data_IF_397724649532
#
_entry.id   IF_397724649532
#
_cell.length_a   1.000
_cell.length_b   1.000
_cell.length_c   1.000
_cell.angle_alpha   90.00
_cell.angle_beta   90.00
_cell.angle_gamma   90.00
#
_symmetry.space_group_name_H-M   'P 1'
#
loop_
_entity.id
_entity.type
_entity.pdbx_description
1 polymer ?
#
# COMPACT_ATOMS: atom_id res chain seq x y z
N UNK A 1 -7.19 -23.64 -26.19
CA UNK A 1 -7.51 -24.31 -25.62
C UNK A 1 -7.60 -22.96 -24.08
N UNK A 2 -8.83 -22.11 -23.99
CA UNK A 2 -8.63 -20.92 -23.41
C UNK A 2 -9.35 -21.65 -21.78
N UNK A 3 -8.59 -21.46 -21.07
CA UNK A 3 -8.63 -21.75 -19.17
C UNK A 3 -9.59 -20.44 -18.98
N UNK A 4 -10.80 -20.82 -18.91
CA UNK A 4 -11.64 -19.73 -18.33
C UNK A 4 -11.96 -20.52 -17.25
N UNK A 5 -10.96 -19.75 -15.95
CA UNK A 5 -10.67 -19.80 -14.30
C UNK A 5 -11.85 -18.53 -13.95
N UNK A 6 -12.92 -18.90 -13.79
CA UNK A 6 -13.55 -18.22 -13.15
C UNK A 6 -13.83 -18.11 -12.20
N UNK A 7 -13.37 -17.60 -11.07
CA UNK A 7 -13.10 -17.90 -9.29
C UNK A 7 -14.42 -18.15 -8.85
N UNK A 8 -15.19 -18.82 -8.74
CA UNK A 8 -16.60 -18.23 -8.48
C UNK A 8 -16.37 -17.80 -6.07
N UNK A 9 -16.82 -17.20 -6.30
CA UNK A 9 -17.62 -16.69 -4.91
C UNK A 9 -17.84 -17.14 -3.91
N UNK A 10 -17.68 -18.26 -3.67
CA UNK A 10 -18.30 -19.20 -2.65
C UNK A 10 -19.12 -18.36 -1.89
N UNK A 11 -20.26 -17.16 -1.76
CA UNK A 11 -21.01 -17.14 -0.71
C UNK A 11 -21.47 -18.41 -0.25
N UNK A 12 -20.96 -18.10 1.11
CA UNK A 12 -21.55 -19.52 2.55
C UNK A 12 -22.83 -18.82 2.88
N UNK A 13 -24.48 -19.17 2.62
CA UNK A 13 -25.27 -18.85 2.83
C UNK A 13 -25.34 -19.55 3.80
N UNK A 14 -24.77 -19.01 5.33
CA UNK A 14 -25.43 -20.28 6.26
C UNK A 14 -26.95 -19.65 6.63
N UNK A 15 -27.85 -20.61 6.70
CA UNK A 15 -28.90 -20.46 6.69
C UNK A 15 -28.97 -20.22 8.64
N UNK A 16 -28.84 -18.82 8.68
CA UNK A 16 -29.08 -18.60 10.61
C UNK A 16 -30.22 -18.90 10.76
N UNK A 17 -29.92 -19.73 12.04
CA UNK A 17 -31.14 -19.81 12.61
C UNK A 17 -31.33 -18.81 13.41
N UNK A 18 -32.45 -18.22 14.32
CA UNK A 18 -32.34 -17.78 15.55
C UNK A 18 -31.55 -17.98 16.38
N UNK A 19 -30.89 -17.31 17.20
CA UNK A 19 -29.42 -17.08 17.62
C UNK A 19 -28.02 -17.39 17.34
N UNK A 20 -27.97 -17.37 16.36
CA UNK A 20 -26.63 -17.33 16.04
C UNK A 20 -25.89 -15.70 16.38
N UNK A 21 -24.85 -15.40 17.10
CA UNK A 21 -23.76 -14.50 17.14
C UNK A 21 -22.85 -14.22 15.99
N UNK A 22 -22.07 -12.79 15.31
CA UNK A 22 -21.52 -13.10 14.90
C UNK A 22 -20.40 -12.35 15.54
N UNK A 23 -18.61 -12.19 14.71
CA UNK A 23 -18.20 -11.24 15.60
C UNK A 23 -17.97 -9.95 14.40
N UNK A 24 -17.71 -8.66 15.28
CA UNK A 24 -17.62 -7.63 14.26
C UNK A 24 -16.63 -7.09 14.99
N UNK A 25 -15.19 -6.93 14.12
CA UNK A 25 -14.08 -6.90 14.56
C UNK A 25 -13.98 -4.84 14.46
N UNK A 26 -13.27 -4.01 15.14
CA UNK A 26 -13.14 -3.21 15.37
C UNK A 26 -11.39 -2.73 15.78
N UNK A 27 -11.23 -1.14 15.62
CA UNK A 27 -9.47 -1.21 16.19
C UNK A 27 -8.60 -1.81 15.15
N UNK A 28 -8.73 -2.21 14.10
CA UNK A 28 -7.99 -2.48 13.20
C UNK A 28 -7.97 -4.20 13.42
N UNK A 29 -9.32 -4.72 13.44
CA UNK A 29 -8.53 -6.55 14.46
C UNK A 29 -8.53 -6.72 15.50
N UNK A 30 -8.55 -6.13 16.20
CA UNK A 30 -7.76 -5.84 17.53
C UNK A 30 -8.82 -6.26 18.75
N UNK A 31 -10.03 -5.76 18.47
CA UNK A 31 -11.36 -6.04 19.57
C UNK A 31 -12.46 -6.24 18.43
N UNK A 32 -13.07 -6.89 19.17
CA UNK A 32 -14.60 -7.24 18.60
C UNK A 32 -15.70 -7.42 19.22
N UNK A 33 -16.81 -6.73 18.87
CA UNK A 33 -18.36 -7.59 19.26
C UNK A 33 -18.59 -8.46 19.12
N UNK A 34 -20.06 -9.24 19.94
CA UNK A 34 -20.41 -10.27 19.37
C UNK A 34 -22.32 -9.73 18.89
N UNK A 35 -22.33 -10.00 18.04
CA UNK A 35 -24.10 -9.33 17.56
C UNK A 35 -24.71 -10.52 17.09
N UNK A 36 -25.76 -10.83 17.79
CA UNK A 36 -26.85 -11.09 17.32
C UNK A 36 -27.28 -11.34 16.09
N UNK A 37 -27.30 -12.49 15.49
CA UNK A 37 -28.30 -12.20 13.65
C UNK A 37 -29.47 -12.83 14.09
N UNK A 38 -30.52 -11.49 13.47
CA UNK A 38 -31.43 -11.70 13.40
C UNK A 38 -32.51 -12.12 12.52
N UNK A 39 -33.85 -12.55 12.57
CA UNK A 39 -34.24 -13.09 11.38
C UNK A 39 -34.94 -12.14 10.22
N UNK A 40 -34.22 -12.87 8.99
CA UNK A 40 -33.73 -11.81 7.98
C UNK A 40 -32.42 -11.03 7.37
N UNK A 41 -31.88 -11.12 8.31
CA UNK A 41 -30.32 -10.39 8.05
C UNK A 41 -29.51 -11.92 7.49
N UNK A 42 -29.39 -11.45 5.95
CA UNK A 42 -27.79 -12.76 5.43
C UNK A 42 -26.33 -11.86 6.19
N UNK A 43 -25.39 -12.76 6.68
CA UNK A 43 -24.64 -12.53 6.96
C UNK A 43 -23.39 -12.93 5.84
N UNK A 44 -22.64 -12.21 5.74
CA UNK A 44 -21.99 -12.18 4.18
C UNK A 44 -19.97 -12.31 4.53
N UNK A 45 -19.71 -13.41 4.97
CA UNK A 45 -18.18 -13.66 5.29
C UNK A 45 -17.38 -14.15 4.23
N UNK A 46 -16.23 -13.75 3.92
CA UNK A 46 -15.16 -14.23 3.58
C UNK A 46 -14.51 -15.26 3.99
N UNK A 47 -14.52 -16.35 3.09
CA UNK A 47 -13.05 -17.38 3.12
C UNK A 47 -11.94 -16.93 3.14
N UNK A 48 -11.26 -16.83 4.20
CA UNK A 48 -9.58 -16.19 4.31
C UNK A 48 -8.85 -16.82 3.57
N UNK A 49 -8.39 -16.37 1.98
CA UNK A 49 -7.54 -16.87 1.40
C UNK A 49 -6.26 -17.52 2.21
N UNK A 50 -5.63 -18.76 1.72
CA UNK A 50 -4.36 -19.63 2.37
C UNK A 50 -2.79 -18.47 2.67
N UNK A 51 -2.85 -18.57 3.75
CA UNK A 51 -1.76 -17.29 3.65
C UNK A 51 -0.27 -18.16 3.58
N UNK A 52 -0.06 -17.98 2.55
CA UNK A 52 1.37 -17.99 2.20
C UNK A 52 2.41 -17.58 3.19
N UNK A 53 3.65 -18.28 3.77
CA UNK A 53 4.65 -18.15 4.34
C UNK A 53 5.11 -16.71 3.70
N UNK A 54 5.83 -15.63 4.14
CA UNK A 54 6.43 -14.58 3.70
C UNK A 54 7.89 -14.85 2.98
N UNK A 55 8.37 -15.68 3.38
CA UNK A 55 9.53 -16.96 2.74
C UNK A 55 9.30 -16.92 1.40
N UNK A 56 8.20 -16.44 0.63
CA UNK A 56 7.71 -16.66 -0.54
C UNK A 56 8.04 -15.29 -1.53
N UNK A 57 8.54 -14.25 -0.83
CA UNK A 57 9.20 -13.36 -1.37
C UNK A 57 10.42 -13.48 -1.61
N UNK A 58 11.20 -14.14 -0.93
CA UNK A 58 12.73 -14.25 -1.10
C UNK A 58 13.06 -14.52 -2.29
N UNK A 59 12.28 -15.48 -3.23
CA UNK A 59 12.73 -15.46 -4.81
C UNK A 59 12.28 -14.22 -5.37
N UNK A 60 11.03 -13.86 -5.15
CA UNK A 60 11.04 -12.32 -6.17
C UNK A 60 12.18 -11.80 -6.01
N UNK A 61 13.03 -11.33 -4.32
CA UNK A 61 14.16 -10.19 -4.09
C UNK A 61 15.33 -11.23 -4.62
N UNK A 62 15.88 -12.21 -5.30
CA UNK A 62 16.70 -12.78 -5.90
C UNK A 62 16.45 -12.06 -6.63
N UNK A 63 15.47 -11.94 -7.85
CA UNK A 63 15.26 -11.50 -8.57
C UNK A 63 15.89 -9.77 -9.24
N UNK A 64 15.78 -8.98 -7.74
CA UNK A 64 15.96 -7.66 -7.36
C UNK A 64 16.97 -7.46 -7.69
N UNK A 65 18.36 -8.72 -7.13
CA UNK A 65 20.06 -8.31 -7.27
C UNK A 65 20.16 -7.71 -8.79
N UNK A 66 19.96 -8.42 -9.84
CA UNK A 66 20.74 -7.76 -10.98
C UNK A 66 20.23 -6.46 -11.14
N UNK A 67 19.25 -5.68 -10.83
CA UNK A 67 18.73 -4.34 -11.13
C UNK A 67 18.91 -3.37 -9.77
N UNK A 68 19.45 -4.07 -8.77
CA UNK A 68 20.01 -2.88 -7.86
C UNK A 68 21.05 -2.74 -8.03
N UNK A 69 22.65 -3.94 -8.91
CA UNK A 69 23.63 -3.92 -8.49
C UNK A 69 23.70 -2.34 -9.29
N UNK A 70 24.90 -1.77 -8.61
CA UNK A 70 25.92 -0.71 -8.99
C UNK A 70 24.90 0.25 -8.87
N UNK A 71 24.06 0.40 -7.70
CA UNK A 71 23.10 1.45 -7.23
C UNK A 71 23.62 2.01 -6.23
N UNK A 72 24.30 3.35 -6.01
CA UNK A 72 24.32 3.91 -4.86
C UNK A 72 23.38 3.81 -3.39
N UNK A 73 21.87 4.53 -3.76
CA UNK A 73 21.26 4.81 -3.41
C UNK A 73 20.18 4.14 -3.75
N UNK A 74 19.04 3.67 -2.50
CA UNK A 74 17.66 3.12 -2.50
C UNK A 74 16.80 3.97 -2.02
N UNK A 75 15.52 4.07 -2.53
CA UNK A 75 14.44 4.20 -1.58
C UNK A 75 13.23 3.60 -1.25
N UNK A 76 13.07 2.98 -0.10
CA UNK A 76 12.32 1.93 -0.11
C UNK A 76 11.00 2.13 0.56
N UNK A 77 9.95 2.38 -0.24
CA UNK A 77 8.70 3.32 0.16
C UNK A 77 7.70 1.89 0.44
N UNK A 78 7.45 1.97 1.84
CA UNK A 78 6.69 1.37 2.17
C UNK A 78 5.31 1.73 3.27
N UNK A 79 4.01 0.84 3.09
CA UNK A 79 2.26 1.37 3.37
C UNK A 79 2.76 1.81 4.87
N UNK A 80 1.89 2.35 6.01
CA UNK A 80 1.74 2.68 7.10
C UNK A 80 1.39 1.95 7.48
N UNK A 81 0.87 2.35 8.96
CA UNK A 81 0.99 1.14 9.94
C UNK A 81 -0.63 0.91 9.94
N UNK A 82 -1.60 1.70 9.14
CA UNK A 82 -3.26 1.19 8.90
C UNK A 82 -3.38 0.28 7.48
N UNK A 83 -2.21 -0.55 7.05
CA UNK A 83 -2.16 -1.46 5.96
C UNK A 83 -1.66 -2.62 6.59
N UNK A 84 -1.81 -3.87 6.11
CA UNK A 84 -1.71 -5.32 6.96
C UNK A 84 -0.78 -5.25 6.45
N UNK A 85 0.13 -5.22 5.34
CA UNK A 85 1.31 -5.70 4.81
C UNK A 85 2.55 -5.91 5.90
N UNK A 86 3.17 -6.79 5.70
CA UNK A 86 3.90 -7.00 6.83
C UNK A 86 5.70 -7.12 7.32
N UNK A 87 5.99 -5.52 6.77
CA UNK A 87 6.79 -4.90 6.44
C UNK A 87 8.23 -5.45 7.28
N UNK A 88 7.79 -5.68 8.36
CA UNK A 88 9.16 -6.35 9.39
C UNK A 88 9.77 -7.33 9.16
N UNK A 89 8.58 -8.56 8.53
CA UNK A 89 9.07 -9.87 7.65
C UNK A 89 9.60 -9.45 6.42
N UNK A 90 9.29 -8.74 6.00
CA UNK A 90 9.89 -8.74 4.52
C UNK A 90 11.21 -7.96 4.43
N UNK A 91 11.04 -7.06 5.75
CA UNK A 91 12.64 -5.84 5.07
C UNK A 91 14.07 -6.96 4.89
N UNK A 92 14.14 -7.98 6.26
CA UNK A 92 15.36 -8.70 6.03
C UNK A 92 15.60 -9.33 4.87
N UNK A 93 14.64 -9.96 4.37
CA UNK A 93 15.07 -10.61 3.06
C UNK A 93 15.55 -9.69 1.96
N UNK A 94 14.74 -7.95 1.85
CA UNK A 94 15.40 -7.31 1.18
C UNK A 94 16.70 -6.60 1.69
N UNK A 95 17.37 -6.12 2.65
CA UNK A 95 18.11 -6.00 3.12
C UNK A 95 19.39 -6.99 3.26
N UNK A 96 19.25 -8.20 2.76
CA UNK A 96 20.15 -9.35 2.44
C UNK A 96 20.71 -9.04 1.07
N UNK A 97 19.42 -8.76 0.08
CA UNK A 97 19.85 -8.12 -1.31
C UNK A 97 20.43 -7.57 -1.60
N UNK A 98 20.12 -6.09 -0.54
CA UNK A 98 20.52 -4.52 -1.54
C UNK A 98 22.06 -4.71 -0.46
N UNK A 99 22.56 -5.45 0.60
CA UNK A 99 23.60 -5.71 1.12
C UNK A 99 24.97 -6.80 0.33
N UNK A 100 24.32 -7.68 -0.58
CA UNK A 100 25.19 -8.40 -0.98
C UNK A 100 25.33 -7.56 -2.53
N UNK A 101 24.25 -6.60 -2.82
CA UNK A 101 24.68 -5.50 -3.89
C UNK A 101 25.69 -4.21 -3.62
N UNK A 102 25.88 -4.55 -2.39
CA UNK A 102 26.70 -3.44 -1.47
C UNK A 102 26.09 -1.67 -1.93
N UNK A 103 24.77 -1.43 -1.67
CA UNK A 103 24.02 -0.32 -1.99
C UNK A 103 25.01 0.37 -0.43
N UNK A 104 25.31 1.85 -0.76
CA UNK A 104 25.50 2.42 0.51
C UNK A 104 24.52 3.55 1.06
N UNK A 105 23.44 3.50 0.58
CA UNK A 105 22.31 3.78 1.18
C UNK A 105 21.28 3.61 1.05
N UNK A 106 20.53 3.29 2.30
CA UNK A 106 18.88 2.90 1.75
C UNK A 106 17.79 3.82 3.07
N UNK A 107 16.90 4.64 2.41
CA UNK A 107 16.33 5.25 3.05
C UNK A 107 14.64 4.48 3.14
N UNK A 108 14.01 4.53 4.26
CA UNK A 108 12.46 3.75 4.68
C UNK A 108 11.60 4.83 4.31
N UNK A 109 10.77 5.08 3.54
CA UNK A 109 9.94 6.36 3.39
C UNK A 109 8.62 5.58 3.71
N UNK A 110 8.02 5.87 5.09
CA UNK A 110 6.84 5.31 5.23
C UNK A 110 5.64 6.33 4.57
N UNK A 111 5.06 5.80 3.70
CA UNK A 111 3.65 5.98 2.49
C UNK A 111 2.38 6.63 3.64
N UNK A 112 2.45 7.64 3.81
CA UNK A 112 1.06 8.11 4.88
C UNK A 112 0.33 9.05 4.09
N UNK A 113 0.58 9.39 2.74
CA UNK A 113 -0.55 10.05 2.58
C UNK A 113 -0.63 11.60 3.36
N UNK A 114 -2.23 11.65 3.17
CA UNK A 114 -2.41 12.87 4.39
C UNK A 114 -2.96 12.01 5.63
N UNK A 115 -2.39 10.74 5.91
CA UNK A 115 -2.66 10.18 7.59
C UNK A 115 -1.91 10.87 8.35
N UNK A 116 -1.92 11.57 9.72
CA UNK A 116 -1.16 11.59 10.92
C UNK A 116 -0.45 10.80 11.20
N UNK A 117 0.84 11.23 11.63
CA UNK A 117 2.64 10.08 11.98
C UNK A 117 1.70 9.40 13.72
N UNK A 118 1.75 8.03 13.42
CA UNK A 118 1.07 7.49 14.72
C UNK A 118 1.89 7.82 15.76
N UNK A 119 1.96 7.06 16.99
CA UNK A 119 2.80 7.05 18.16
C UNK A 119 3.87 5.74 17.62
N UNK A 120 4.85 6.00 18.17
CA UNK A 120 5.78 5.42 17.72
C UNK A 120 6.17 3.53 18.13
N UNK A 121 5.44 3.46 18.89
CA UNK A 121 4.72 2.02 19.21
C UNK A 121 4.24 1.24 17.66
N UNK A 122 3.09 2.09 16.98
CA UNK A 122 2.75 1.68 16.10
C UNK A 122 3.71 1.44 14.27
N UNK A 123 5.00 2.30 14.49
CA UNK A 123 5.78 2.25 13.39
C UNK A 123 6.99 0.92 13.88
N UNK A 124 7.41 0.73 15.57
CA UNK A 124 7.93 -0.53 15.75
C UNK A 124 7.44 -1.57 15.49
N UNK A 125 5.65 -1.60 15.72
CA UNK A 125 4.74 -2.86 15.11
C UNK A 125 4.65 -2.89 13.40
N UNK A 126 5.15 -1.99 12.42
CA UNK A 126 4.70 -2.12 11.71
C UNK A 126 6.55 -2.23 10.78
N UNK A 127 7.25 -1.61 11.28
CA UNK A 127 8.90 -1.91 11.17
C UNK A 127 9.73 -3.14 11.63
N UNK A 128 9.54 -2.96 12.76
CA UNK A 128 10.48 -3.99 13.70
C UNK A 128 11.21 -2.98 14.33
N UNK A 129 11.46 -2.98 15.50
CA UNK A 129 12.75 -2.42 16.36
C UNK A 129 13.81 -1.89 15.92
N UNK A 130 14.75 -2.79 15.27
CA UNK A 130 15.94 -3.00 14.62
C UNK A 130 15.91 -1.90 13.43
N UNK A 131 14.50 -1.93 12.35
CA UNK A 131 15.01 -1.03 11.68
C UNK A 131 15.12 0.33 12.43
N UNK A 132 13.69 0.66 13.39
CA UNK A 132 13.81 2.02 14.09
C UNK A 132 15.26 2.34 14.74
N UNK A 133 15.41 1.63 14.98
CA UNK A 133 16.96 1.97 16.04
C UNK A 133 18.65 2.10 14.76
N UNK A 134 18.50 1.57 13.69
CA UNK A 134 19.89 1.38 12.76
C UNK A 134 19.25 1.86 11.08
N UNK A 135 18.51 2.21 10.95
CA UNK A 135 17.79 2.54 9.76
C UNK A 135 17.54 4.16 9.83
N UNK A 136 17.47 4.89 8.44
CA UNK A 136 17.22 5.95 8.37
C UNK A 136 15.91 5.70 7.55
N UNK A 137 14.69 6.02 8.58
CA UNK A 137 13.40 6.08 8.80
C UNK A 137 12.86 7.21 8.57
N UNK A 138 12.24 8.05 7.27
CA UNK A 138 11.69 8.91 6.74
C UNK A 138 10.22 8.93 6.94
N UNK A 139 9.47 9.61 7.89
CA UNK A 139 7.98 9.33 7.38
C UNK A 139 7.24 11.06 7.07
N UNK A 140 6.81 10.27 5.84
CA UNK A 140 6.10 11.29 4.70
C UNK A 140 5.71 12.50 5.63
N UNK A 141 5.49 13.45 4.81
CA UNK A 141 4.58 14.54 5.60
C UNK A 141 3.80 15.23 4.10
N UNK A 142 2.63 15.08 3.76
CA UNK A 142 2.29 15.48 2.84
C UNK A 142 1.92 16.98 2.99
N UNK A 143 1.95 17.84 4.18
CA UNK A 143 1.45 19.01 3.95
C UNK A 143 3.08 20.57 4.29
N UNK A 144 4.17 19.52 4.03
CA UNK A 144 5.30 20.33 4.37
C UNK A 144 6.19 20.34 2.75
N UNK A 145 5.77 21.51 2.31
CA UNK A 145 6.46 21.95 1.01
C UNK A 145 8.01 22.05 0.81
N UNK A 146 8.74 21.95 1.73
CA UNK A 146 9.68 22.11 1.55
C UNK A 146 10.45 20.54 1.38
N UNK A 147 9.97 19.61 1.46
CA UNK A 147 10.29 18.00 1.61
C UNK A 147 9.35 17.74 0.22
N UNK A 148 8.11 18.31 -0.51
CA UNK A 148 7.85 17.61 -1.97
C UNK A 148 8.59 18.51 -2.82
N UNK A 149 8.43 17.78 -3.86
CA UNK A 149 9.45 18.51 -5.27
C UNK A 149 8.39 17.83 -6.71
N UNK A 150 7.99 19.29 -7.21
CA UNK A 150 7.18 18.82 -8.34
C UNK A 150 7.96 17.87 -9.41
N UNK A 151 7.15 17.42 -9.67
CA UNK A 151 8.17 16.11 -11.07
C UNK A 151 7.23 15.77 -12.19
N UNK A 152 5.97 17.07 -12.45
CA UNK A 152 5.54 17.09 -13.37
C UNK A 152 4.02 16.89 -13.21
N UNK A 153 3.25 17.69 -14.51
CA UNK A 153 1.73 17.32 -14.66
C UNK A 153 1.48 15.95 -15.05
N UNK A 154 0.03 15.58 -14.68
CA UNK A 154 -1.02 14.39 -15.29
C UNK A 154 -1.24 15.23 -16.50
N UNK A 155 -2.42 14.27 -17.34
CA UNK A 155 -3.06 14.29 -18.58
C UNK A 155 -4.28 15.04 -18.07
N UNK A 156 -4.56 14.69 -16.73
CA UNK A 156 -5.56 15.30 -16.28
C UNK A 156 -5.84 16.69 -15.60
N UNK A 157 -4.47 17.46 -15.70
CA UNK A 157 -4.24 18.54 -15.17
C UNK A 157 -3.80 18.59 -13.50
N UNK A 158 -3.28 17.34 -13.00
CA UNK A 158 -2.84 17.02 -11.58
C UNK A 158 -1.25 17.59 -11.70
N UNK A 159 -0.92 18.94 -10.72
CA UNK A 159 0.71 19.03 -10.69
C UNK A 159 1.04 18.00 -9.12
N UNK A 160 1.87 17.31 -10.25
CA UNK A 160 2.48 16.22 -9.17
C UNK A 160 3.77 16.65 -8.36
N UNK A 161 3.23 16.56 -6.96
CA UNK A 161 4.47 16.53 -6.54
C UNK A 161 4.93 15.64 -4.99
N UNK A 162 6.10 15.07 -4.90
CA UNK A 162 6.66 13.75 -4.45
C UNK A 162 7.68 14.04 -3.51
N UNK A 163 7.68 13.17 -2.22
CA UNK A 163 8.80 13.21 -1.65
C UNK A 163 10.01 13.31 -2.15
N UNK A 164 10.99 14.13 -1.79
CA UNK A 164 11.99 14.48 -2.33
C UNK A 164 13.12 13.12 -2.20
N UNK A 165 13.52 13.02 -0.98
CA UNK A 165 14.45 11.42 -1.24
C UNK A 165 13.73 10.25 -1.83
N UNK A 166 12.47 10.35 -2.17
CA UNK A 166 12.02 8.97 -3.12
C UNK A 166 12.86 9.62 -4.45
N UNK A 167 12.26 10.45 -4.79
CA UNK A 167 12.62 11.09 -6.01
C UNK A 167 14.38 11.57 -6.49
N UNK A 168 15.26 11.83 -5.65
CA UNK A 168 16.85 11.66 -5.69
C UNK A 168 17.27 10.29 -5.51
N UNK A 169 16.73 9.09 -5.12
CA UNK A 169 17.35 7.75 -5.25
C UNK A 169 17.64 7.76 -6.85
N UNK A 170 18.35 6.31 -6.59
CA UNK A 170 19.06 6.02 -7.75
C UNK A 170 18.09 4.88 -8.51
N UNK A 171 17.66 4.17 -7.27
CA UNK A 171 16.60 3.01 -7.36
C UNK A 171 15.41 3.21 -6.14
N UNK A 172 14.59 3.15 -6.56
CA UNK A 172 12.84 2.92 -5.76
C UNK A 172 12.35 1.69 -6.16
N UNK A 173 11.82 1.44 -5.16
CA UNK A 173 10.89 0.33 -4.28
C UNK A 173 9.58 0.59 -3.64
N UNK A 174 8.42 0.17 -4.24
CA UNK A 174 6.98 0.42 -3.15
C UNK A 174 7.10 -1.05 -2.43
N UNK A 175 6.64 -1.12 -1.40
CA UNK A 175 6.06 -2.68 -1.03
C UNK A 175 5.06 -1.98 0.15
N UNK A 176 3.93 -2.61 -0.53
CA UNK A 176 2.48 -2.62 -0.41
C UNK A 176 1.52 -3.86 -0.58
N UNK A 177 0.24 -4.00 -0.25
CA UNK A 177 -0.65 -4.69 0.30
C UNK A 177 -1.80 -4.61 -0.92
N UNK A 178 -1.94 -5.49 -1.68
CA UNK A 178 -3.55 -5.25 -2.77
C UNK A 178 -4.83 -5.97 -2.09
N UNK A 179 -5.64 -4.93 -1.94
CA UNK A 179 -6.73 -4.98 -2.12
C UNK A 179 -7.79 -4.31 -2.46
N UNK A 180 -9.08 -4.57 -2.28
CA UNK A 180 -10.16 -3.88 -3.41
C UNK A 180 -10.06 -2.53 -1.75
N UNK A 181 -10.28 -1.41 -3.18
CA UNK A 181 -10.20 -0.07 -2.78
C UNK A 181 -11.28 0.43 -3.24
N UNK A 182 -12.10 1.47 -2.16
CA UNK A 182 -13.05 2.22 -2.62
C UNK A 182 -13.55 2.75 -3.60
N UNK A 183 -12.50 3.47 -3.84
CA UNK A 183 -12.64 5.02 -4.56
C UNK A 183 -11.15 4.59 -5.92
N UNK A 184 -10.49 3.79 -5.58
CA UNK A 184 -9.09 3.42 -6.53
C UNK A 184 -9.19 1.87 -7.28
N UNK A 185 -10.36 1.55 -6.96
CA UNK A 185 -10.64 -0.01 -7.84
C UNK A 185 -9.56 -0.70 -6.84
N UNK A 186 -8.29 -0.65 -6.48
CA UNK A 186 -7.74 -1.78 -6.01
C UNK A 186 -6.42 -0.64 -4.91
N UNK A 187 -5.55 -1.36 -3.99
CA UNK A 187 -4.40 -0.86 -3.79
C UNK A 187 -3.32 -1.18 -4.30
N UNK A 188 -2.11 -0.83 -3.42
CA UNK A 188 -0.93 -0.97 -4.19
C UNK A 188 -0.48 -0.31 -5.58
N UNK A 189 0.87 -0.73 -5.99
CA UNK A 189 1.38 -0.13 -7.51
C UNK A 189 0.74 1.14 -6.95
N UNK A 190 0.82 2.10 -8.27
CA UNK A 190 0.41 3.72 -8.07
C UNK A 190 0.21 3.89 -6.78
N UNK A 191 -0.54 3.60 -6.05
CA UNK A 191 -1.41 4.05 -4.96
C UNK A 191 -0.02 4.50 -3.77
N UNK A 192 1.05 3.45 -4.09
CA UNK A 192 2.16 4.17 -2.88
C UNK A 192 3.17 5.37 -3.17
N UNK A 193 3.11 5.62 -4.14
CA UNK A 193 2.90 6.90 -5.07
C UNK A 193 2.21 8.30 -4.45
N UNK A 194 1.18 8.16 -5.28
CA UNK A 194 -0.20 9.32 -5.04
C UNK A 194 -1.05 8.26 -4.64
N UNK A 195 -1.88 8.28 -3.28
CA UNK A 195 -1.39 9.13 -2.46
C UNK A 195 -0.16 9.33 -1.44
N UNK A 196 0.55 7.93 -1.45
CA UNK A 196 1.23 7.72 -0.33
C UNK A 196 2.72 8.56 -0.06
N UNK A 197 3.21 8.78 -0.98
CA UNK A 197 4.58 10.06 -0.60
C UNK A 197 4.02 11.09 -1.88
N UNK A 198 2.62 11.66 -2.36
CA UNK A 198 2.71 12.93 -2.28
C UNK A 198 2.15 13.92 -1.62
N UNK A 199 2.06 15.49 -1.89
CA UNK A 199 1.95 16.52 -1.62
C UNK A 199 0.53 16.95 -1.48
N UNK A 200 -0.24 17.12 -0.40
CA UNK A 200 -1.55 17.46 -0.07
C UNK A 200 -2.15 17.96 -1.14
N UNK A 201 -1.60 19.10 -1.77
CA UNK A 201 -1.97 19.59 -3.20
C UNK A 201 -2.28 18.50 -4.23
N UNK A 202 -1.56 17.63 -4.53
CA UNK A 202 -1.48 16.69 -5.35
C UNK A 202 -2.23 15.54 -5.05
N UNK A 203 -3.01 15.04 -4.11
CA UNK A 203 -3.70 13.89 -3.47
C UNK A 203 -5.35 14.80 -3.45
N UNK A 204 -5.47 16.20 -3.20
CA UNK A 204 -6.84 17.11 -3.18
C UNK A 204 -7.09 17.01 -4.71
N UNK A 205 -6.46 17.03 -5.73
CA UNK A 205 -6.73 17.30 -6.86
C UNK A 205 -7.30 16.04 -7.46
N UNK A 206 -6.38 14.43 -6.99
CA UNK A 206 -6.43 13.50 -7.37
C UNK A 206 -7.88 12.75 -6.58
N UNK A 207 -8.16 13.35 -5.33
CA UNK A 207 -9.71 12.90 -4.82
C UNK A 207 -10.48 13.97 -4.69
N UNK A 208 -10.70 15.05 -5.98
CA UNK A 208 -11.37 15.91 -5.97
C UNK A 208 -12.47 15.01 -7.11
N UNK A 209 -12.20 13.80 -7.99
CA UNK A 209 -12.82 13.08 -8.57
C UNK A 209 -13.39 12.35 -7.74
N UNK A 210 -13.61 12.28 -6.62
CA UNK A 210 -14.54 11.02 -5.51
C UNK A 210 -16.30 10.77 -6.30
N UNK A 211 -16.55 11.89 -6.73
CA UNK A 211 -18.24 12.34 -6.84
C UNK A 211 -18.36 11.80 -9.02
N UNK A 212 -17.16 11.52 -9.39
CA UNK A 212 -17.20 11.04 -10.42
C UNK A 212 -18.50 9.15 -10.96
N UNK A 213 -19.31 9.11 -11.80
CA UNK A 213 -20.22 8.53 -11.82
C UNK A 213 -19.33 7.10 -11.78
N UNK A 214 -17.89 6.98 -12.36
CA UNK A 214 -17.58 5.46 -12.50
C UNK A 214 -16.79 5.05 -11.15
N UNK A 215 -16.76 5.97 -10.15
CA UNK A 215 -16.16 5.49 -9.19
C UNK A 215 -16.77 4.41 -8.47
N UNK A 216 -16.33 2.93 -8.19
CA UNK A 216 -16.78 1.73 -7.81
C UNK A 216 -16.16 1.17 -6.84
N UNK A 217 -15.46 0.64 -5.93
CA UNK A 217 -15.23 -1.24 -5.11
C UNK A 217 -14.84 -1.70 -6.41
N UNK A 218 -13.29 -2.11 -6.28
CA UNK A 218 -12.68 -3.08 -7.42
C UNK A 218 -12.72 -2.29 -8.88
N UNK A 219 -13.27 -1.68 -9.39
CA UNK A 219 -13.41 -0.97 -10.71
C UNK A 219 -11.92 -0.47 -11.11
N UNK A 220 -11.48 -0.46 -12.08
CA UNK A 220 -9.99 0.40 -12.13
C UNK A 220 -10.99 0.73 -14.20
N UNK A 221 -11.05 0.25 -14.71
CA UNK A 221 -11.69 0.90 -16.45
C UNK A 221 -12.51 2.24 -15.85
N UNK A 222 -12.05 3.08 -17.06
CA UNK A 222 -12.66 3.97 -16.94
C UNK A 222 -12.50 5.06 -15.53
N UNK A 223 -12.14 4.34 -14.47
CA UNK A 223 -11.96 5.02 -13.23
C UNK A 223 -10.83 6.65 -13.12
N UNK A 224 -11.45 7.69 -13.24
CA UNK A 224 -10.24 8.43 -14.00
C UNK A 224 -9.28 8.86 -11.94
N UNK A 225 -9.18 7.99 -11.26
CA UNK A 225 -8.93 8.32 -9.90
C UNK A 225 -7.57 7.59 -10.12
N UNK A 226 -7.34 5.85 -10.65
CA UNK A 226 -6.29 5.25 -10.57
C UNK A 226 -5.96 5.59 -12.06
N UNK A 227 -6.13 6.16 -12.57
CA UNK A 227 -5.46 6.45 -13.71
C UNK A 227 -4.38 7.21 -13.56
N UNK A 228 -5.04 8.35 -13.19
CA UNK A 228 -4.14 9.80 -12.74
C UNK A 228 -3.35 9.19 -11.20
N UNK A 229 -3.18 8.55 -10.79
CA UNK A 229 -2.05 7.84 -9.75
C UNK A 229 -1.15 7.10 -10.68
N UNK A 230 -1.93 6.37 -11.92
CA UNK A 230 -0.83 5.65 -11.99
C UNK A 230 -0.30 6.01 -13.73
N UNK A 231 -0.36 8.06 -13.99
CA UNK A 231 0.14 8.46 -14.26
C UNK A 231 1.32 9.49 -13.66
N UNK A 232 1.00 9.71 -11.86
CA UNK A 232 1.94 10.55 -11.25
C UNK A 232 2.44 9.69 -11.01
N UNK A 233 2.45 8.42 -10.88
CA UNK A 233 3.78 7.12 -10.57
C UNK A 233 4.47 6.90 -11.59
N UNK A 234 4.35 7.32 -12.96
CA UNK A 234 4.66 7.23 -14.18
C UNK A 234 6.07 8.21 -13.96
N UNK A 235 5.62 9.39 -13.45
CA UNK A 235 6.43 10.61 -13.34
C UNK A 235 7.98 10.50 -11.87
N UNK A 236 6.90 9.33 -11.58
CA UNK A 236 8.15 8.99 -10.74
C UNK A 236 8.55 7.49 -11.07
N UNK A 237 9.36 6.58 -11.82
CA UNK A 237 9.71 5.48 -11.69
C UNK A 237 10.56 4.63 -11.00
N UNK A 238 9.23 3.89 -10.67
CA UNK A 238 9.52 2.90 -9.10
C UNK A 238 10.19 1.72 -10.23
N UNK A 239 11.43 1.42 -9.95
CA UNK A 239 12.54 0.08 -10.26
C UNK A 239 11.69 -0.88 -10.09
#
# INVERSE_FOLDING_TARGET
>A
MEDKGGDKMEKRKNQNNRGDRVKVYYNSGRNFLEVPVHEGIEVIDYKPYPVKPVSVVENAFKELFPLVKGKNSVAIIVDDHTRPTPIKDILPYLFNVLEVARVKERRIIVAFGTHNHPEEEYLVEKLGSDVINNEIVILHDAFDKTLNVYVGTTSLGNRVYLNKWAVNADFKMGIGSVFSSEIAGFTGGPKIVLPGIAADETIEFNHAYFNHSDIKAGFYEGNPIPRDMAEAARLLPID
#
